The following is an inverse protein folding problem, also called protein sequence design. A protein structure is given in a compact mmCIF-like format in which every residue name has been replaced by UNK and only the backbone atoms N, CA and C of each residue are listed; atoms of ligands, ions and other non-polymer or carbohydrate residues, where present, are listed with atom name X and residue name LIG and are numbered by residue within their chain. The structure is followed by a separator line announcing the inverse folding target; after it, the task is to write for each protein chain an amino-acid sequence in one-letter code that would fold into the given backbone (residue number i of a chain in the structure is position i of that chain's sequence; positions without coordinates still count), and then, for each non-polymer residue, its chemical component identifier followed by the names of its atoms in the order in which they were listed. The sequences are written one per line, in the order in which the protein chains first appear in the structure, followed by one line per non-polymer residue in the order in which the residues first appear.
data_IF_751774770265
#
_entry.id   IF_751774770265
#
_cell.length_a   1.000
_cell.length_b   1.000
_cell.length_c   1.000
_cell.angle_alpha   90.00
_cell.angle_beta   90.00
_cell.angle_gamma   90.00
#
_symmetry.space_group_name_H-M   'P 1'
#
loop_
_entity.id
_entity.type
_entity.pdbx_description
1 polymer ?
#
# COMPACT_ATOMS: atom_id res chain seq x y z
N UNK A 1 5.43 -45.16 -45.06
CA UNK A 1 5.28 -44.06 -44.63
C UNK A 1 4.94 -44.18 -43.08
N UNK A 2 5.89 -43.32 -42.33
CA UNK A 2 5.18 -43.62 -40.58
C UNK A 2 5.42 -41.97 -40.39
N UNK A 3 4.42 -41.27 -40.16
CA UNK A 3 3.94 -40.01 -40.00
C UNK A 3 4.90 -39.73 -38.14
N UNK A 4 5.34 -39.00 -38.31
CA UNK A 4 6.52 -39.33 -36.93
C UNK A 4 5.82 -37.41 -36.47
N UNK A 5 4.64 -37.57 -35.72
CA UNK A 5 4.10 -36.50 -35.13
C UNK A 5 4.98 -36.09 -34.40
N UNK A 6 5.21 -34.57 -33.83
CA UNK A 6 5.71 -33.48 -33.53
C UNK A 6 5.57 -33.56 -32.05
N UNK A 7 7.20 -33.08 -31.41
CA UNK A 7 6.59 -32.66 -29.91
C UNK A 7 7.48 -31.12 -29.99
N UNK A 8 6.58 -30.27 -30.37
CA UNK A 8 6.49 -29.19 -29.97
C UNK A 8 6.78 -28.80 -28.71
N UNK A 9 7.44 -28.85 -27.92
CA UNK A 9 7.63 -28.17 -26.11
C UNK A 9 6.92 -26.46 -26.18
N UNK A 10 6.33 -26.68 -26.14
CA UNK A 10 5.80 -25.11 -25.70
C UNK A 10 6.49 -24.62 -24.04
N UNK A 11 7.54 -23.99 -24.37
CA UNK A 11 7.95 -23.15 -23.42
C UNK A 11 7.64 -22.54 -23.14
N UNK A 12 6.65 -22.22 -21.86
CA UNK A 12 6.13 -21.07 -21.53
C UNK A 12 6.91 -20.27 -20.83
N UNK A 13 7.52 -18.98 -21.63
CA UNK A 13 8.61 -18.73 -20.63
C UNK A 13 7.62 -17.25 -20.18
N UNK A 14 7.06 -17.57 -18.41
CA UNK A 14 6.46 -16.74 -17.85
C UNK A 14 7.54 -15.14 -17.31
N UNK A 15 7.35 -14.44 -18.44
CA UNK A 15 8.19 -12.94 -18.02
C UNK A 15 7.74 -12.59 -16.53
N UNK A 16 7.84 -12.65 -15.41
CA UNK A 16 7.15 -11.60 -14.75
C UNK A 16 7.99 -9.95 -14.69
N UNK A 17 7.41 -9.23 -15.45
CA UNK A 17 7.71 -8.01 -15.35
C UNK A 17 7.68 -7.44 -13.88
N UNK A 18 8.71 -7.38 -13.40
CA UNK A 18 8.31 -6.64 -11.59
C UNK A 18 8.40 -5.32 -12.53
N UNK A 19 7.41 -4.31 -12.42
CA UNK A 19 6.68 -3.36 -12.44
C UNK A 19 7.07 -2.71 -11.25
N UNK A 20 8.04 -2.24 -10.47
CA UNK A 20 7.79 -1.03 -9.32
C UNK A 20 6.42 0.30 -9.29
N UNK A 21 5.49 -0.55 -8.98
CA UNK A 21 4.46 0.08 -9.36
C UNK A 21 4.15 1.35 -8.32
N UNK A 22 4.19 2.62 -8.49
CA UNK A 22 4.25 3.27 -7.65
C UNK A 22 2.32 3.55 -7.88
N UNK A 23 1.81 4.11 -5.93
CA UNK A 23 0.20 4.30 -5.90
C UNK A 23 0.57 6.07 -5.19
N UNK A 24 -0.30 6.41 -5.36
CA UNK A 24 -0.21 7.88 -4.58
C UNK A 24 -1.36 7.97 -3.91
N UNK A 25 -1.50 8.03 -2.48
CA UNK A 25 -2.47 8.58 -2.03
C UNK A 25 -2.92 10.19 -1.86
N UNK A 26 -4.50 10.50 -2.11
CA UNK A 26 -4.91 11.84 -2.17
C UNK A 26 -6.01 12.32 -1.71
N UNK A 27 -6.00 10.98 -0.65
CA UNK A 27 -7.07 11.73 0.24
C UNK A 27 -6.80 11.12 1.92
N UNK A 28 -7.74 11.43 2.84
CA UNK A 28 -6.99 11.40 4.02
C UNK A 28 -8.63 11.04 4.72
N UNK A 29 -9.81 10.42 4.03
CA UNK A 29 -10.52 9.45 3.89
C UNK A 29 -9.55 7.96 3.94
N UNK A 30 -10.45 6.99 5.08
CA UNK A 30 -10.02 5.57 4.99
C UNK A 30 -10.87 4.58 4.27
N UNK A 31 -12.06 5.29 3.70
CA UNK A 31 -12.88 4.61 3.07
C UNK A 31 -12.97 4.86 1.50
N UNK A 32 -13.60 4.19 0.44
CA UNK A 32 -13.34 4.35 -0.89
C UNK A 32 -14.45 5.51 -1.39
N UNK A 33 -13.40 6.54 -2.35
CA UNK A 33 -13.91 7.39 -2.62
C UNK A 33 -13.65 8.27 -4.14
N UNK A 34 -14.93 8.47 -4.60
CA UNK A 34 -14.80 8.22 -6.14
C UNK A 34 -14.05 9.71 -6.48
N UNK A 35 -12.78 9.45 -7.27
CA UNK A 35 -12.43 10.26 -7.82
C UNK A 35 -11.10 10.91 -6.89
N UNK A 36 -10.45 9.80 -6.00
CA UNK A 36 -9.44 10.31 -4.71
C UNK A 36 -9.51 8.58 -4.95
N UNK A 37 -7.63 8.59 -3.89
CA UNK A 37 -7.30 7.27 -3.65
C UNK A 37 -7.06 7.04 -2.29
N UNK A 38 -7.65 6.34 -0.98
CA UNK A 38 -7.52 6.25 -0.22
C UNK A 38 -6.15 5.75 0.07
N UNK A 39 -5.65 5.68 1.52
CA UNK A 39 -4.50 4.70 1.82
C UNK A 39 -5.20 2.88 1.58
N UNK A 40 -6.49 2.74 2.14
CA UNK A 40 -6.99 1.35 1.78
C UNK A 40 -7.30 0.39 0.65
N UNK A 41 -7.40 1.62 -0.12
CA UNK A 41 -7.48 1.55 -1.49
C UNK A 41 -5.93 1.44 -2.10
N UNK A 42 -5.20 2.01 -1.81
CA UNK A 42 -3.53 1.72 -2.01
C UNK A 42 -3.13 0.83 -1.53
N UNK A 43 -3.65 -0.18 -0.44
CA UNK A 43 -3.32 -1.58 -0.31
C UNK A 43 -3.69 -2.45 -0.33
N UNK A 44 -5.08 -2.14 -0.58
CA UNK A 44 -5.77 -3.42 -1.40
C UNK A 44 -5.09 -3.41 -3.04
N UNK A 45 -4.61 -2.57 -3.54
CA UNK A 45 -4.03 -2.85 -4.77
C UNK A 45 -2.77 -3.76 -4.66
N UNK A 46 -2.10 -2.77 -3.64
CA UNK A 46 -0.46 -3.86 -3.14
C UNK A 46 -0.79 -4.81 -3.00
N UNK A 47 -1.57 -5.44 -2.48
CA UNK A 47 -1.87 -6.78 -1.75
C UNK A 47 -1.93 -7.86 -3.03
N UNK A 48 -2.77 -6.75 -4.39
CA UNK A 48 -3.16 -7.90 -5.44
C UNK A 48 -2.00 -7.79 -6.60
N UNK A 49 -1.11 -6.92 -6.37
CA UNK A 49 -0.43 -6.42 -7.59
C UNK A 49 0.87 -7.46 -7.43
N UNK A 50 1.83 -8.05 -8.67
CA UNK A 50 2.91 -8.77 -8.39
C UNK A 50 3.96 -7.53 -8.58
N UNK A 51 5.06 -7.70 -7.86
CA UNK A 51 6.50 -6.84 -7.79
C UNK A 51 6.17 -6.19 -6.71
N UNK A 52 7.49 -5.79 -6.08
CA UNK A 52 7.50 -4.67 -4.99
C UNK A 52 6.71 -3.41 -5.59
N UNK A 53 6.16 -2.87 -4.43
CA UNK A 53 4.71 -2.08 -4.56
C UNK A 53 5.40 -0.68 -3.52
N UNK A 54 5.11 0.36 -4.03
CA UNK A 54 5.54 1.77 -3.46
C UNK A 54 4.30 2.62 -3.36
N UNK A 55 3.88 2.64 -2.20
CA UNK A 55 2.53 3.69 -1.78
C UNK A 55 3.53 5.07 -1.54
N UNK A 56 2.93 6.00 -1.86
CA UNK A 56 3.72 7.62 -1.65
C UNK A 56 2.23 8.22 -1.15
N UNK A 57 2.00 9.38 -0.35
CA UNK A 57 1.72 10.33 -0.21
C UNK A 57 1.47 11.75 -0.97
N UNK A 58 0.23 12.16 -1.54
CA UNK A 58 0.58 13.53 -2.30
C UNK A 58 0.52 14.71 -1.22
N UNK A 59 1.40 15.38 -1.19
CA UNK A 59 2.06 16.93 -0.44
C UNK A 59 1.31 17.65 -0.30
N UNK A 60 0.37 17.88 -1.48
CA UNK A 60 -0.91 18.78 -1.62
C UNK A 60 -2.00 18.65 -0.60
N UNK A 61 -2.25 16.81 -0.18
CA UNK A 61 -3.07 16.77 0.29
C UNK A 61 -2.83 16.48 1.91
N UNK A 62 -1.56 16.27 2.24
CA UNK A 62 -0.94 15.76 3.67
C UNK A 62 0.58 17.17 3.50
N UNK A 63 0.44 18.29 3.35
CA UNK A 63 1.53 18.84 3.68
C UNK A 63 2.19 18.72 4.85
N UNK A 64 3.55 19.09 5.05
CA UNK A 64 4.09 19.50 6.68
C UNK A 64 3.51 20.54 7.50
N UNK A 65 3.60 19.83 8.60
CA UNK A 65 3.46 20.86 9.57
C UNK A 65 1.52 21.15 9.52
N UNK A 66 0.70 19.80 8.78
CA UNK A 66 -0.75 20.24 8.40
C UNK A 66 -1.43 19.61 9.88
N UNK A 67 -0.68 18.33 10.11
CA UNK A 67 -1.54 17.45 11.42
C UNK A 67 -2.71 16.78 10.77
N UNK A 68 -2.55 16.07 9.44
CA UNK A 68 -3.71 15.79 8.61
C UNK A 68 -3.56 14.57 9.33
N UNK A 69 -4.07 13.94 9.67
CA UNK A 69 -4.58 12.54 10.59
C UNK A 69 -5.50 11.74 9.25
N UNK A 70 -5.46 10.57 9.00
CA UNK A 70 -5.84 9.12 8.61
C UNK A 70 -6.08 8.18 9.41
N UNK A 71 -7.49 8.45 10.11
CA UNK A 71 -8.09 7.47 10.80
C UNK A 71 -8.52 6.53 10.23
N UNK A 72 -8.33 5.29 10.37
CA UNK A 72 -8.30 4.03 10.47
C UNK A 72 -9.51 3.49 11.09
N UNK A 73 -10.58 3.06 10.36
CA UNK A 73 -12.23 2.08 10.58
C UNK A 73 -11.32 0.82 11.63
N UNK A 74 -10.60 0.50 10.51
CA UNK A 74 -9.84 -0.96 11.13
C UNK A 74 -8.59 -1.31 11.10
N UNK A 75 -7.51 -2.34 11.43
CA UNK A 75 -6.55 -2.57 10.81
C UNK A 75 -6.40 -2.76 9.26
N UNK A 76 -5.15 -2.40 9.32
CA UNK A 76 -4.88 -2.33 7.96
C UNK A 76 -3.56 -3.10 7.46
N UNK A 77 -4.16 -4.86 6.38
CA UNK A 77 -3.69 -5.80 6.31
C UNK A 77 -2.46 -5.36 5.33
N UNK A 78 -1.16 -5.74 5.07
CA UNK A 78 0.00 -6.02 4.23
C UNK A 78 -0.24 -7.49 3.73
N UNK A 79 -0.57 -7.80 3.09
CA UNK A 79 -0.24 -9.42 2.58
C UNK A 79 0.60 -9.68 1.63
N UNK A 80 0.93 -9.17 0.98
CA UNK A 80 1.72 -8.90 -0.48
C UNK A 80 3.32 -9.84 0.29
N UNK A 81 3.31 -10.45 -0.67
CA UNK A 81 4.48 -11.28 -0.25
C UNK A 81 5.85 -10.99 -1.08
N UNK A 82 5.90 -10.73 -1.98
CA UNK A 82 6.99 -9.54 -2.66
C UNK A 82 7.70 -8.45 -1.77
N UNK A 83 6.82 -7.59 -0.97
CA UNK A 83 6.73 -6.56 -0.26
C UNK A 83 5.96 -5.10 -0.77
N UNK A 84 5.74 -4.39 0.44
CA UNK A 84 5.22 -2.96 0.45
C UNK A 84 5.83 -2.00 1.03
N UNK A 85 6.52 -1.01 -0.11
CA UNK A 85 7.26 -0.29 0.45
C UNK A 85 6.05 1.22 0.34
N UNK A 86 6.03 1.64 2.36
CA UNK A 86 4.82 2.79 2.39
C UNK A 86 6.09 4.18 2.34
N UNK A 87 6.00 5.07 2.24
CA UNK A 87 6.85 6.25 2.43
C UNK A 87 5.95 7.77 2.31
N UNK A 88 5.85 8.84 3.05
CA UNK A 88 5.54 10.01 2.96
C UNK A 88 6.14 10.64 1.91
N UNK A 89 6.96 10.78 1.01
CA UNK A 89 7.91 11.08 0.03
C UNK A 89 7.98 12.70 -0.16
N UNK A 90 7.77 13.11 1.28
CA UNK A 90 8.16 14.71 1.00
C UNK A 90 6.57 15.25 1.78
N UNK A 91 5.71 14.13 2.42
CA UNK A 91 4.61 14.53 3.00
C UNK A 91 4.57 14.40 4.55
N UNK A 92 3.61 14.77 5.18
CA UNK A 92 3.48 14.48 6.87
C UNK A 92 2.59 13.78 6.64
N UNK A 93 2.55 12.18 7.35
CA UNK A 93 1.38 11.76 7.39
C UNK A 93 1.41 10.91 8.73
N UNK A 94 0.34 11.21 9.57
CA UNK A 94 -0.38 10.70 10.79
C UNK A 94 -1.64 9.68 10.45
N UNK A 95 -1.14 7.93 10.90
CA UNK A 95 -2.25 7.36 10.93
C UNK A 95 -2.72 7.02 12.59
N UNK A 96 -4.01 7.09 12.52
CA UNK A 96 -4.88 6.91 13.99
C UNK A 96 -5.43 5.20 13.65
N UNK A 97 -4.66 4.41 14.27
CA UNK A 97 -5.71 3.13 14.13
C UNK A 97 -6.97 3.08 15.41
N UNK A 98 -7.01 4.42 16.31
CA UNK A 98 -8.25 4.37 16.84
C UNK A 98 -8.04 4.14 18.28
N UNK A 99 -8.10 4.30 19.64
CA UNK A 99 -8.16 3.96 21.23
C UNK A 99 -8.34 2.37 20.87
N UNK A 100 -7.66 1.54 21.84
CA UNK A 100 -7.60 -0.01 22.19
C UNK A 100 -9.54 0.14 22.76
N UNK A 101 -9.85 -1.20 22.80
CA UNK A 101 -11.21 -1.32 22.82
C UNK A 101 -11.26 -0.99 24.60
N UNK A 102 -12.62 -0.63 25.16
CA UNK A 102 -11.79 -0.24 26.71
C UNK A 102 -11.51 -1.59 27.69
N UNK A 103 -10.04 -1.44 28.41
CA UNK A 103 -9.71 -2.55 28.80
C UNK A 103 -8.63 -3.13 28.25
N UNK A 104 -7.75 -2.81 27.10
CA UNK A 104 -6.62 -3.05 26.30
C UNK A 104 -5.65 -2.16 26.49
N UNK A 105 -4.58 -2.36 27.41
CA UNK A 105 -3.48 -1.40 28.20
C UNK A 105 -2.63 -1.49 27.49
N UNK A 106 -2.25 -2.15 26.14
CA UNK A 106 -0.77 -2.58 25.40
C UNK A 106 -0.48 -1.12 24.57
N UNK A 107 -0.32 0.18 25.18
CA UNK A 107 0.90 0.52 24.46
C UNK A 107 -0.08 1.63 24.12
N UNK A 108 0.25 3.26 23.66
CA UNK A 108 -0.49 3.73 22.72
C UNK A 108 0.24 3.84 21.44
N UNK A 109 -1.07 3.35 20.43
CA UNK A 109 -0.60 2.84 18.99
C UNK A 109 -0.48 3.82 18.50
N UNK A 110 -0.04 5.24 18.93
CA UNK A 110 0.04 6.22 17.84
C UNK A 110 1.88 6.45 17.23
N UNK A 111 1.89 5.72 16.38
CA UNK A 111 3.59 5.54 15.77
C UNK A 111 3.55 7.20 15.24
N UNK A 112 3.94 7.92 15.84
CA UNK A 112 4.30 9.09 15.39
C UNK A 112 6.00 8.72 14.44
N UNK A 113 5.65 9.04 13.70
CA UNK A 113 6.80 8.81 12.09
C UNK A 113 7.37 10.30 12.05
N UNK A 114 8.38 10.73 12.77
CA UNK A 114 9.36 11.45 12.73
C UNK A 114 10.41 11.40 11.85
N UNK A 115 10.74 11.82 10.75
CA UNK A 115 11.59 11.84 9.72
C UNK A 115 13.03 12.10 10.35
N UNK A 116 14.21 10.99 10.59
CA UNK A 116 15.39 11.75 11.23
C UNK A 116 16.25 12.48 9.84
N UNK A 117 16.80 13.95 10.73
CA UNK A 117 17.37 14.45 10.40
C UNK A 117 18.83 13.92 9.64
#
# INVERSE_FOLDING_TARGET
MRTLLLSLSLVLLVFTISVNAQTVVTSSADTVAAGVITLREAVEAANTAVGVQTITFDPAVFPIDSGTVIYLDSALFLTDNEGVIITGAGAEVILDGGEPAPGDTTLPDTIFYSGFV
#
